data_IF_143045713914
#
_entry.id   IF_143045713914
#
_cell.length_a   1.000
_cell.length_b   1.000
_cell.length_c   1.000
_cell.angle_alpha   90.00
_cell.angle_beta   90.00
_cell.angle_gamma   90.00
#
_symmetry.space_group_name_H-M   'P 1'
#
loop_
_entity.id
_entity.type
_entity.pdbx_description
1 polymer ?
#
# COMPACT_ATOMS: atom_id res chain seq x y z
N UNK A 1 -2.21 -14.45 20.55
CA UNK A 1 -3.44 -14.19 19.47
C UNK A 1 -4.41 -13.07 19.83
N UNK A 2 -4.24 -11.80 19.65
CA UNK A 2 -5.24 -11.20 19.97
C UNK A 2 -6.63 -12.14 19.82
N UNK A 3 -7.73 -12.30 20.09
CA UNK A 3 -8.98 -12.96 20.33
C UNK A 3 -9.88 -12.16 19.10
N UNK A 4 -10.43 -13.16 17.98
CA UNK A 4 -10.57 -12.16 16.67
C UNK A 4 -12.06 -11.46 16.87
N UNK A 5 -12.92 -11.42 17.91
CA UNK A 5 -13.63 -11.04 18.51
C UNK A 5 -13.51 -9.94 19.26
N UNK A 6 -12.14 -9.49 19.84
CA UNK A 6 -11.42 -8.13 20.51
C UNK A 6 -11.67 -7.18 19.58
N UNK A 7 -10.92 -7.95 17.79
CA UNK A 7 -9.92 -6.97 16.79
C UNK A 7 -11.78 -6.74 16.50
N UNK A 8 -12.71 -7.22 15.97
CA UNK A 8 -13.99 -6.92 15.75
C UNK A 8 -14.69 -5.81 16.48
N UNK A 9 -14.82 -5.86 17.77
CA UNK A 9 -15.40 -5.06 18.81
C UNK A 9 -14.52 -2.99 18.30
N UNK A 10 -13.40 -3.53 18.01
CA UNK A 10 -12.69 -1.90 17.62
C UNK A 10 -12.60 -1.79 15.98
N UNK A 11 -13.08 -2.42 15.00
CA UNK A 11 -13.07 -2.32 13.51
C UNK A 11 -14.34 -2.01 13.55
N UNK A 12 -15.64 -2.28 14.18
CA UNK A 12 -17.09 -2.38 14.08
C UNK A 12 -17.25 -0.55 13.91
N UNK A 13 -18.06 -0.53 12.94
CA UNK A 13 -18.98 1.32 12.86
C UNK A 13 -17.57 2.18 12.34
N UNK A 14 -15.98 1.73 12.41
CA UNK A 14 -15.32 2.99 11.82
C UNK A 14 -15.29 2.87 10.52
N UNK A 15 -15.35 4.40 10.18
CA UNK A 15 -15.72 5.04 8.63
C UNK A 15 -14.07 4.95 8.44
N UNK A 16 -13.77 3.79 7.26
CA UNK A 16 -12.50 3.74 6.78
C UNK A 16 -12.37 3.80 5.10
N UNK A 17 -11.34 4.62 4.41
CA UNK A 17 -11.43 4.98 3.00
C UNK A 17 -10.18 4.07 2.74
N UNK A 18 -10.23 3.40 1.43
CA UNK A 18 -8.86 2.58 1.20
C UNK A 18 -8.77 3.14 -0.42
N UNK A 19 -7.67 3.67 -1.36
CA UNK A 19 -7.35 3.92 -1.79
C UNK A 19 -6.60 2.63 -2.90
N UNK A 20 -6.92 2.57 -4.15
CA UNK A 20 -6.51 1.53 -4.87
C UNK A 20 -7.23 0.30 -4.63
N UNK A 21 -8.55 0.44 -4.41
CA UNK A 21 -9.70 -0.50 -3.53
C UNK A 21 -10.08 -1.46 -4.85
N UNK A 22 -10.05 -1.28 -5.79
CA UNK A 22 -11.00 -2.12 -7.14
C UNK A 22 -10.45 -3.42 -7.02
N UNK A 23 -8.88 -3.91 -6.61
CA UNK A 23 -8.43 -5.08 -6.49
C UNK A 23 -6.70 -5.48 -5.38
N UNK A 24 -6.08 -6.43 -5.78
CA UNK A 24 -5.50 -6.83 -4.62
C UNK A 24 -5.40 -6.91 -3.09
N UNK A 25 -4.47 -6.12 -2.77
CA UNK A 25 -4.68 -5.51 -1.42
C UNK A 25 -5.54 -4.83 -0.81
N UNK A 26 -5.93 -3.76 -1.89
CA UNK A 26 -6.98 -3.11 -1.58
C UNK A 26 -8.23 -3.60 -1.23
N UNK A 27 -8.65 -4.62 -2.07
CA UNK A 27 -9.98 -5.09 -2.53
C UNK A 27 -9.63 -6.12 -1.34
N UNK A 28 -8.98 -6.75 -1.04
CA UNK A 28 -8.43 -8.09 0.15
C UNK A 28 -8.84 -7.21 1.25
N UNK A 29 -8.13 -5.95 1.84
CA UNK A 29 -8.56 -5.15 2.78
C UNK A 29 -10.15 -4.68 3.03
N UNK A 30 -10.43 -4.17 2.11
CA UNK A 30 -11.50 -3.81 2.05
C UNK A 30 -13.09 -4.91 2.39
N UNK A 31 -12.79 -6.02 1.68
CA UNK A 31 -13.65 -7.51 2.50
C UNK A 31 -13.41 -8.08 3.60
N UNK A 32 -11.94 -7.55 4.25
CA UNK A 32 -11.93 -8.07 5.80
C UNK A 32 -12.35 -6.95 6.47
N UNK A 33 -12.41 -5.69 6.35
CA UNK A 33 -12.73 -4.48 7.29
C UNK A 33 -14.09 -4.63 7.07
N UNK A 34 -15.16 -5.11 5.97
CA UNK A 34 -16.63 -4.69 5.64
C UNK A 34 -17.15 -6.21 6.32
N UNK A 35 -16.37 -7.09 6.92
CA UNK A 35 -17.16 -8.55 7.16
C UNK A 35 -16.45 -8.10 8.41
N UNK A 36 -15.92 -7.19 9.13
CA UNK A 36 -16.11 -6.54 10.70
C UNK A 36 -16.95 -6.17 11.26
N UNK A 37 -17.80 -5.07 9.82
CA UNK A 37 -18.97 -4.69 10.24
C UNK A 37 -18.12 -2.74 10.04
N UNK A 38 -17.14 -2.55 9.54
CA UNK A 38 -16.43 -1.30 9.19
C UNK A 38 -17.71 -0.76 8.20
N UNK A 39 -17.58 0.48 7.92
CA UNK A 39 -18.34 1.01 6.95
C UNK A 39 -16.79 1.63 6.37
N UNK A 40 -16.82 1.13 4.95
CA UNK A 40 -15.51 0.27 4.11
C UNK A 40 -16.18 1.80 2.95
N UNK A 41 -15.05 2.46 2.31
CA UNK A 41 -15.34 3.01 1.13
C UNK A 41 -14.07 3.20 0.24
N UNK A 42 -14.31 2.79 -0.89
CA UNK A 42 -13.33 2.24 -2.02
C UNK A 42 -13.03 3.09 -3.14
N UNK A 43 -12.07 3.93 -3.37
CA UNK A 43 -11.78 4.54 -4.49
C UNK A 43 -10.66 4.07 -5.28
N UNK A 44 -10.65 3.96 -6.44
CA UNK A 44 -9.55 3.68 -7.77
C UNK A 44 -9.77 4.21 -8.98
N UNK A 45 -8.49 5.07 -9.66
CA UNK A 45 -8.99 5.68 -10.74
C UNK A 45 -9.41 4.77 -11.77
N UNK A 46 -9.34 3.42 -12.16
CA UNK A 46 -10.30 2.35 -12.36
C UNK A 46 -11.09 2.35 -12.35
N UNK A 47 -12.24 3.41 -12.59
CA UNK A 47 -13.99 3.66 -12.39
C UNK A 47 -14.62 2.48 -12.78
N UNK A 48 -14.31 1.59 -13.75
CA UNK A 48 -15.57 0.30 -14.26
C UNK A 48 -14.62 -0.43 -12.65
N UNK A 49 -13.81 -0.70 -12.82
CA UNK A 49 -13.65 -2.22 -11.28
C UNK A 49 -14.00 -1.72 -10.50
N UNK A 50 -13.82 -0.71 -9.81
CA UNK A 50 -14.03 0.01 -8.56
C UNK A 50 -15.53 0.24 -8.25
N UNK A 51 -16.14 0.23 -9.44
CA UNK A 51 -17.96 0.05 -9.22
C UNK A 51 -18.14 -1.20 -9.17
N UNK A 52 -17.57 -2.52 -10.31
CA UNK A 52 -17.71 -3.63 -9.92
C UNK A 52 -17.54 -4.28 -8.60
N UNK A 53 -16.45 -3.81 -7.85
CA UNK A 53 -15.80 -4.32 -6.67
C UNK A 53 -16.30 -4.30 -5.36
N UNK A 54 -16.79 -2.34 -5.64
CA UNK A 54 -18.07 -1.70 -4.38
C UNK A 54 -18.84 -2.33 -4.42
N UNK A 55 -19.59 -2.73 -5.49
CA UNK A 55 -21.13 -3.13 -5.64
C UNK A 55 -21.50 -4.90 -5.44
N UNK A 56 -20.42 -5.44 -5.50
CA UNK A 56 -20.18 -6.80 -5.19
C UNK A 56 -20.49 -7.06 -3.80
N UNK A 57 -19.15 -6.08 -3.23
CA UNK A 57 -18.86 -5.80 -1.34
C UNK A 57 -20.56 -6.17 -1.07
N UNK A 58 -21.12 -4.91 -1.61
CA UNK A 58 -22.50 -4.02 -0.75
C UNK A 58 -21.88 -2.85 -0.25
N UNK A 59 -20.80 -2.07 -1.02
CA UNK A 59 -20.66 -1.02 0.01
C UNK A 59 -21.31 0.28 -0.61
N UNK A 60 -21.58 1.27 0.67
CA UNK A 60 -22.28 2.23 0.18
C UNK A 60 -21.45 3.39 -0.85
N UNK A 61 -20.42 3.52 -0.12
CA UNK A 61 -19.26 4.57 -1.29
C UNK A 61 -18.28 3.70 -1.50
N UNK A 62 -18.38 4.50 -2.97
CA UNK A 62 -17.19 4.02 -4.04
C UNK A 62 -17.08 4.41 -5.03
N UNK A 63 -16.28 4.60 -5.93
CA UNK A 63 -15.88 5.12 -6.64
C UNK A 63 -14.58 5.87 -7.41
N UNK A 64 -14.30 6.50 -8.43
CA UNK A 64 -13.21 7.12 -9.35
C UNK A 64 -12.59 8.05 -8.09
N UNK A 65 -11.21 7.92 -8.07
CA UNK A 65 -10.64 8.23 -6.92
C UNK A 65 -9.08 8.26 -7.88
N UNK A 66 -8.63 9.47 -8.29
CA UNK A 66 -7.14 9.80 -8.26
C UNK A 66 -6.05 10.08 -7.25
N UNK A 67 -5.46 10.08 -7.07
CA UNK A 67 -4.79 9.88 -5.49
C UNK A 67 -3.43 10.92 -5.97
N UNK A 68 -3.49 11.51 -7.25
CA UNK A 68 -2.56 12.37 -7.72
C UNK A 68 -2.94 14.02 -8.00
N UNK A 69 -4.46 13.63 -7.81
CA UNK A 69 -5.06 14.91 -8.00
C UNK A 69 -5.71 15.37 -6.89
N UNK A 70 -5.58 16.68 -6.66
CA UNK A 70 -5.99 17.18 -5.28
C UNK A 70 -7.53 17.36 -4.78
N UNK A 71 -7.94 17.56 -6.01
CA UNK A 71 -9.48 17.62 -6.22
C UNK A 71 -10.62 16.49 -6.47
N UNK A 72 -10.10 15.25 -7.14
CA UNK A 72 -10.55 14.33 -6.97
C UNK A 72 -10.45 13.49 -5.74
N UNK A 73 -9.05 13.54 -4.98
CA UNK A 73 -8.87 13.19 -3.40
C UNK A 73 -9.81 13.83 -3.00
N UNK A 74 -9.89 15.09 -2.31
CA UNK A 74 -10.67 15.81 -1.69
C UNK A 74 -11.91 15.63 -2.02
N UNK A 75 -12.56 15.80 -3.08
CA UNK A 75 -13.80 15.29 -3.14
C UNK A 75 -14.47 14.29 -2.82
N UNK A 76 -13.57 12.99 -3.26
CA UNK A 76 -13.93 11.74 -3.11
C UNK A 76 -14.19 11.26 -1.17
N UNK A 77 -13.04 12.23 -0.30
CA UNK A 77 -13.05 12.49 1.13
C UNK A 77 -14.52 13.01 1.51
N UNK A 78 -14.91 13.90 0.68
CA UNK A 78 -15.74 14.74 1.44
C UNK A 78 -17.40 13.71 1.57
N UNK A 79 -16.90 13.28 0.16
CA UNK A 79 -18.15 12.41 -0.25
C UNK A 79 -18.15 11.17 0.87
N UNK A 80 -17.15 10.49 1.54
CA UNK A 80 -17.09 9.45 2.27
C UNK A 80 -17.70 9.85 3.84
N UNK A 81 -17.29 11.52 4.11
CA UNK A 81 -17.74 12.00 5.03
C UNK A 81 -19.76 12.33 5.08
N UNK A 82 -19.71 12.48 4.44
CA UNK A 82 -21.37 13.30 3.78
C UNK A 82 -22.09 12.08 4.14
N UNK A 83 -21.80 10.63 3.69
CA UNK A 83 -22.52 9.51 3.82
C UNK A 83 -22.77 8.53 4.60
N UNK A 84 -20.85 8.55 5.17
CA UNK A 84 -20.81 7.62 6.44
C UNK A 84 -20.17 8.05 7.18
N UNK A 85 -20.10 9.32 7.75
CA UNK A 85 -19.55 10.16 8.60
C UNK A 85 -18.24 10.40 8.82
N UNK A 86 -17.58 10.97 9.32
CA UNK A 86 -15.84 11.53 9.87
C UNK A 86 -15.43 10.13 9.56
N UNK A 87 -14.35 10.49 9.14
CA UNK A 87 -13.33 9.11 8.70
C UNK A 87 -12.34 8.92 9.61
N UNK A 88 -12.69 7.71 10.17
CA UNK A 88 -11.39 7.43 11.14
C UNK A 88 -10.55 6.62 11.07
N UNK A 89 -10.03 6.18 9.45
CA UNK A 89 -8.77 5.12 9.24
C UNK A 89 -8.90 5.91 7.45
N UNK A 90 -8.02 6.54 7.32
CA UNK A 90 -7.25 6.41 5.93
C UNK A 90 -6.44 5.31 5.43
N UNK A 91 -6.42 4.40 4.13
CA UNK A 91 -5.81 3.50 3.98
C UNK A 91 -4.74 3.80 2.80
N UNK A 92 -3.86 4.60 2.52
CA UNK A 92 -3.18 4.71 1.35
C UNK A 92 -2.43 3.58 0.76
N UNK A 93 -3.20 3.15 -0.20
CA UNK A 93 -2.67 1.50 -1.10
C UNK A 93 -2.48 1.77 -2.69
N UNK A 94 -2.89 2.88 -2.78
CA UNK A 94 -2.59 2.89 -4.61
C UNK A 94 -1.28 2.87 -4.64
N UNK A 95 -0.61 1.97 -5.71
CA UNK A 95 0.79 2.30 -6.23
C UNK A 95 0.66 1.34 -7.13
N UNK A 96 2.10 1.77 -8.10
CA UNK A 96 2.23 0.68 -9.40
C UNK A 96 3.89 0.39 -8.98
N UNK A 97 4.04 -0.58 -9.76
CA UNK A 97 5.35 -1.03 -9.78
C UNK A 97 6.52 -1.97 -10.99
N UNK A 98 6.66 -0.74 -12.35
CA UNK A 98 6.98 -0.58 -13.58
C UNK A 98 8.23 -1.39 -12.99
N UNK A 99 8.86 -2.66 -13.75
CA UNK A 99 10.32 -3.66 -14.03
C UNK A 99 11.07 -2.81 -15.37
N UNK A 100 11.90 -3.11 -14.54
CA UNK A 100 12.99 -3.00 -15.54
C UNK A 100 13.98 -2.02 -15.54
N UNK A 101 15.61 -1.87 -15.90
CA UNK A 101 16.68 -1.50 -16.05
C UNK A 101 16.46 -0.27 -16.07
N UNK A 102 17.21 1.23 -15.16
CA UNK A 102 16.92 2.02 -14.98
C UNK A 102 17.61 3.05 -16.63
N UNK A 103 18.28 2.12 -17.29
CA UNK A 103 18.20 3.04 -18.65
C UNK A 103 17.26 2.88 -19.60
N UNK A 104 16.37 1.66 -19.58
CA UNK A 104 15.13 1.40 -20.51
C UNK A 104 13.70 1.79 -19.96
N UNK A 105 13.99 2.88 -18.57
CA UNK A 105 12.66 3.29 -17.57
C UNK A 105 12.48 4.72 -18.18
N UNK A 106 11.82 5.10 -18.91
CA UNK A 106 11.37 6.19 -19.73
C UNK A 106 10.89 7.38 -18.57
N UNK A 107 11.29 8.46 -18.64
CA UNK A 107 10.77 9.59 -17.84
C UNK A 107 9.79 9.96 -17.13
N UNK A 108 8.43 10.02 -18.34
CA UNK A 108 6.91 9.08 -17.97
C UNK A 108 7.00 9.08 -17.10
N UNK A 109 7.49 7.56 -16.82
CA UNK A 109 7.25 6.26 -16.08
C UNK A 109 8.25 6.53 -14.59
N UNK A 110 8.85 7.18 -14.72
CA UNK A 110 9.74 7.47 -13.72
C UNK A 110 8.42 8.64 -12.89
N UNK A 111 8.65 9.86 -13.89
CA UNK A 111 7.48 10.57 -12.87
C UNK A 111 6.19 10.21 -12.85
N UNK A 112 5.26 9.15 -13.04
CA UNK A 112 4.18 8.66 -12.69
C UNK A 112 4.42 7.86 -11.50
N UNK A 113 5.36 6.90 -11.42
CA UNK A 113 5.78 6.09 -9.84
C UNK A 113 6.01 6.90 -9.08
N UNK A 114 6.45 8.52 -9.08
CA UNK A 114 6.92 9.47 -7.91
C UNK A 114 5.31 9.82 -7.58
N UNK A 115 4.73 10.36 -8.59
CA UNK A 115 3.58 10.96 -8.55
C UNK A 115 2.29 9.94 -7.76
N UNK A 116 2.14 8.68 -8.02
CA UNK A 116 1.39 7.65 -7.37
C UNK A 116 1.74 7.15 -6.22
N UNK A 117 3.10 6.76 -5.74
CA UNK A 117 3.77 6.21 -5.02
C UNK A 117 3.58 7.06 -3.55
N UNK A 118 4.20 8.16 -4.15
CA UNK A 118 5.62 9.13 -3.06
C UNK A 118 4.14 10.17 -2.80
N UNK A 119 3.53 11.32 -4.19
CA UNK A 119 3.15 12.46 -3.76
C UNK A 119 1.78 11.55 -3.38
N UNK A 120 1.15 11.25 -3.85
CA UNK A 120 -0.53 10.70 -3.65
C UNK A 120 -0.59 9.78 -2.24
N UNK A 121 0.72 9.38 -1.99
CA UNK A 121 0.73 9.29 -0.04
C UNK A 121 0.22 10.32 0.63
N UNK A 122 1.77 11.28 0.35
CA UNK A 122 1.62 12.53 0.92
C UNK A 122 0.24 13.28 1.15
N UNK A 123 -0.06 13.57 -0.29
CA UNK A 123 -1.43 13.98 -0.48
C UNK A 123 -2.76 13.69 0.26
N UNK A 124 -3.21 12.31 0.15
CA UNK A 124 -3.77 11.50 1.36
C UNK A 124 -3.78 11.79 2.89
N UNK A 125 -2.55 11.70 3.04
CA UNK A 125 -1.84 11.93 4.69
C UNK A 125 -2.59 13.29 4.61
N UNK A 126 -2.11 14.36 4.20
CA UNK A 126 -2.27 15.82 4.30
C UNK A 126 -3.90 15.94 4.28
N UNK A 127 -4.52 15.34 3.51
CA UNK A 127 -6.08 15.45 3.66
C UNK A 127 -6.59 14.99 4.61
N UNK A 128 -6.29 13.59 4.99
CA UNK A 128 -6.95 12.73 6.21
C UNK A 128 -6.61 13.69 7.51
N UNK A 129 -5.30 14.34 7.74
CA UNK A 129 -4.95 14.59 8.96
C UNK A 129 -5.74 16.15 8.98
N UNK A 130 -6.12 17.15 7.69
CA UNK A 130 -6.47 18.55 8.22
C UNK A 130 -8.23 18.09 8.53
N UNK A 131 -8.47 16.71 8.61
CA UNK A 131 -9.70 16.52 8.79
C UNK A 131 -9.70 16.11 10.06
N UNK A 132 -8.71 15.15 10.87
CA UNK A 132 -8.48 14.29 11.74
C UNK A 132 -8.07 14.84 13.41
N UNK A 133 -7.15 16.38 12.62
CA UNK A 133 -6.60 17.10 13.98
C UNK A 133 -7.40 17.95 15.01
N UNK A 134 -9.08 18.19 13.87
CA UNK A 134 -9.57 19.14 14.75
C UNK A 134 -10.43 18.20 15.65
N UNK A 135 -10.73 16.58 15.22
CA UNK A 135 -11.06 15.80 16.44
C UNK A 135 -10.18 15.58 16.96
N UNK A 136 -9.03 16.04 17.15
CA UNK A 136 -8.33 14.39 17.78
C UNK A 136 -8.00 13.63 17.50
N UNK A 137 -8.31 13.00 16.80
CA UNK A 137 -8.59 11.54 16.36
C UNK A 137 -8.29 10.92 15.15
N UNK A 138 -7.92 9.97 15.10
CA UNK A 138 -7.61 9.61 13.28
C UNK A 138 -6.76 8.76 13.31
N UNK A 139 -6.22 7.64 12.39
CA UNK A 139 -5.55 7.04 11.74
C UNK A 139 -4.98 7.02 9.95
N UNK A 140 -3.71 6.96 9.80
CA UNK A 140 -3.40 6.61 8.41
C UNK A 140 -2.49 5.24 8.55
N UNK A 141 -3.05 4.82 7.73
CA UNK A 141 -1.74 3.61 7.02
C UNK A 141 -1.49 3.38 5.66
N UNK A 142 -0.31 3.65 5.49
CA UNK A 142 0.73 4.02 4.61
C UNK A 142 0.83 2.12 3.97
N UNK A 143 0.46 2.03 2.56
CA UNK A 143 0.81 1.12 2.34
C UNK A 143 2.29 0.78 1.54
N UNK A 144 3.58 0.66 2.24
CA UNK A 144 4.82 0.43 2.04
C UNK A 144 5.34 -0.57 1.35
N UNK A 145 6.68 -1.29 1.16
CA UNK A 145 7.01 -2.13 0.54
C UNK A 145 8.30 -2.62 1.28
N UNK A 146 8.38 -4.07 1.69
CA UNK A 146 9.90 -4.14 1.74
C UNK A 146 11.12 -3.76 1.04
N UNK A 147 10.77 -3.52 -0.02
CA UNK A 147 11.67 -2.33 -1.00
C UNK A 147 11.79 -1.27 -0.80
N UNK A 148 11.15 -0.59 0.29
CA UNK A 148 11.25 0.72 1.13
C UNK A 148 12.75 0.25 2.45
N UNK A 149 12.99 -0.59 2.24
CA UNK A 149 13.88 -0.81 3.39
C UNK A 149 15.42 -1.73 2.69
N UNK A 150 15.34 -2.20 1.40
CA UNK A 150 16.38 -2.89 0.74
C UNK A 150 16.00 -2.34 -0.69
N UNK A 151 17.37 -2.79 -1.48
CA UNK A 151 17.59 -2.73 -2.87
C UNK A 151 17.37 -3.89 -3.71
N UNK A 152 16.59 -3.43 -5.07
CA UNK A 152 16.35 -4.43 -5.74
C UNK A 152 16.99 -4.25 -7.40
N UNK A 153 17.44 -4.73 -8.29
CA UNK A 153 18.16 -4.57 -9.03
C UNK A 153 16.49 -4.63 -10.49
N UNK A 154 16.56 -3.36 -11.23
CA UNK A 154 15.21 -3.62 -12.17
C UNK A 154 13.86 -3.12 -11.00
N UNK A 155 14.38 -2.16 -10.41
CA UNK A 155 13.29 -1.61 -9.18
C UNK A 155 14.15 -0.28 -8.92
N UNK A 156 14.87 0.22 -9.40
CA UNK A 156 15.47 1.70 -8.70
C UNK A 156 14.25 2.51 -8.21
N UNK A 157 13.55 2.83 -8.95
CA UNK A 157 12.54 4.39 -9.17
C UNK A 157 11.30 3.39 -7.69
N UNK A 158 10.76 2.54 -7.92
CA UNK A 158 10.19 1.71 -6.96
C UNK A 158 10.46 1.51 -5.83
N UNK A 159 12.22 1.21 -5.55
CA UNK A 159 12.70 1.05 -4.18
C UNK A 159 12.95 2.81 -3.49
N UNK A 160 12.97 3.80 -4.17
CA UNK A 160 13.24 5.25 -4.29
C UNK A 160 11.79 5.42 -3.21
N UNK A 161 10.58 5.32 -4.32
CA UNK A 161 9.70 5.54 -3.73
C UNK A 161 9.41 5.01 -2.67
N UNK A 162 9.19 3.96 -2.45
CA UNK A 162 9.30 3.07 -1.06
C UNK A 162 9.69 3.74 0.08
N UNK A 163 10.99 4.34 -0.18
CA UNK A 163 11.80 4.60 0.86
C UNK A 163 11.40 5.45 1.45
N UNK A 164 10.83 6.89 0.17
CA UNK A 164 10.20 8.26 0.71
C UNK A 164 9.01 7.87 1.30
N UNK A 165 8.04 6.78 1.17
CA UNK A 165 7.13 6.65 2.18
C UNK A 165 7.28 6.08 3.66
N UNK A 166 8.11 5.40 3.69
CA UNK A 166 8.91 4.85 4.87
C UNK A 166 9.12 6.24 5.57
N UNK A 167 9.94 6.76 5.38
CA UNK A 167 10.51 8.09 5.75
C UNK A 167 9.89 9.09 6.21
N UNK A 168 8.69 9.11 4.94
CA UNK A 168 7.35 10.61 5.56
C UNK A 168 6.66 9.73 6.49
N UNK A 169 6.42 8.41 6.73
CA UNK A 169 5.61 8.03 7.48
C UNK A 169 6.07 8.14 8.97
N UNK A 170 7.31 7.42 9.08
CA UNK A 170 8.30 7.79 10.22
C UNK A 170 8.02 9.04 10.82
N UNK A 171 8.01 10.45 9.69
CA UNK A 171 8.28 11.62 10.70
C UNK A 171 6.68 11.55 10.65
N UNK A 172 5.54 11.42 9.84
CA UNK A 172 4.16 12.35 10.43
C UNK A 172 3.97 11.85 11.13
N UNK A 173 4.13 10.40 11.62
CA UNK A 173 4.00 9.81 12.98
C UNK A 173 4.06 10.50 14.63
N UNK A 174 5.69 11.03 13.87
CA UNK A 174 6.46 11.84 15.44
C UNK A 174 5.87 13.01 15.14
N UNK A 175 5.49 14.03 14.26
CA UNK A 175 4.35 15.25 14.31
C UNK A 175 3.31 14.89 14.76
N UNK A 176 2.43 14.26 14.14
CA UNK A 176 1.18 14.01 14.43
C UNK A 176 0.85 13.45 16.23
N UNK A 177 1.75 12.79 16.68
CA UNK A 177 1.25 11.91 17.71
C UNK A 177 0.69 12.97 19.03
N UNK A 178 0.94 14.16 18.86
CA UNK A 178 0.47 15.13 20.15
C UNK A 178 -0.77 15.37 19.61
N UNK A 179 -1.20 15.29 18.33
CA UNK A 179 -2.66 15.84 17.79
C UNK A 179 -3.64 14.93 17.83
N UNK A 180 -3.14 13.48 18.56
CA UNK A 180 -3.98 12.07 18.57
C UNK A 180 -4.34 11.52 17.30
N UNK A 181 -3.77 12.19 16.47
CA UNK A 181 -3.28 11.12 14.66
C UNK A 181 -2.68 10.38 14.36
N UNK A 182 -2.76 8.58 14.78
CA UNK A 182 -1.93 7.59 14.23
C UNK A 182 -1.52 7.67 12.97
N UNK A 183 -0.13 6.93 12.92
CA UNK A 183 0.23 7.04 11.60
C UNK A 183 0.89 5.76 11.63
N UNK A 184 0.73 4.45 10.89
CA UNK A 184 1.52 3.40 10.73
C UNK A 184 1.79 3.03 9.42
N UNK A 185 2.65 1.71 9.39
CA UNK A 185 2.61 1.50 7.56
C UNK A 185 2.96 -0.26 8.24
N UNK A 186 2.21 -0.76 6.80
CA UNK A 186 2.50 -2.20 6.05
C UNK A 186 3.93 -2.32 5.56
N UNK A 187 4.67 -2.84 5.36
CA UNK A 187 5.59 -3.25 4.46
C UNK A 187 5.39 -5.04 3.66
N UNK A 188 5.02 -5.05 2.83
CA UNK A 188 4.55 -6.40 2.33
C UNK A 188 6.00 -7.20 2.08
N UNK A 189 6.19 -7.85 1.72
CA UNK A 189 7.13 -8.71 0.70
C UNK A 189 7.09 -9.02 -0.59
N UNK A 190 7.06 -10.00 -1.67
CA UNK A 190 6.38 -10.44 -2.34
C UNK A 190 4.97 -11.00 -2.44
N UNK A 191 3.95 -10.07 -2.95
CA UNK A 191 2.44 -10.46 -2.67
C UNK A 191 1.62 -10.97 -4.09
N UNK A 192 1.32 -12.37 -4.31
CA UNK A 192 0.55 -12.76 -5.48
C UNK A 192 -0.92 -11.62 -5.76
N UNK A 193 -0.46 -10.49 -6.70
CA UNK A 193 -1.67 -9.55 -7.14
C UNK A 193 -1.09 -9.62 -8.54
N UNK A 194 -1.79 -8.14 -9.64
CA UNK A 194 -1.24 -8.21 -10.33
C UNK A 194 -0.04 -7.49 -10.66
N UNK A 195 -0.03 -7.00 -9.35
CA UNK A 195 1.26 -5.80 -9.29
C UNK A 195 2.56 -6.77 -9.50
N UNK A 196 2.91 -8.02 -9.07
CA UNK A 196 3.99 -9.07 -8.71
C UNK A 196 3.65 -9.98 -10.12
N UNK A 197 2.72 -9.88 -10.62
CA UNK A 197 2.30 -10.84 -12.18
C UNK A 197 3.48 -11.36 -12.59
N UNK A 198 4.42 -12.17 -13.37
CA UNK A 198 5.07 -12.71 -14.15
C UNK A 198 6.78 -12.27 -13.47
N UNK A 199 6.36 -12.27 -12.36
CA UNK A 199 8.20 -11.92 -11.42
C UNK A 199 7.58 -13.79 -10.58
N UNK A 200 9.33 -13.82 -10.35
CA UNK A 200 9.13 -15.48 -9.28
C UNK A 200 9.10 -15.11 -8.09
N UNK A 201 9.09 -14.13 -7.74
CA UNK A 201 9.51 -13.80 -6.04
C UNK A 201 10.85 -13.84 -5.49
N UNK A 202 11.80 -13.68 -4.53
CA UNK A 202 12.72 -14.26 -4.03
C UNK A 202 12.82 -15.59 -3.60
N UNK A 203 14.07 -16.11 -4.01
CA UNK A 203 14.15 -17.26 -3.61
C UNK A 203 14.12 -18.18 -1.95
N UNK A 204 13.90 -18.88 -1.97
CA UNK A 204 13.60 -19.48 -0.49
C UNK A 204 12.56 -18.49 0.49
N UNK A 205 11.57 -18.05 -0.32
CA UNK A 205 10.79 -17.41 0.22
C UNK A 205 8.89 -17.86 -0.14
N UNK A 206 8.35 -17.90 0.24
CA UNK A 206 6.39 -17.72 -0.55
C UNK A 206 6.62 -16.36 -0.42
N UNK A 207 5.33 -16.29 -1.67
CA UNK A 207 4.91 -15.27 -2.05
C UNK A 207 3.48 -15.18 -0.63
N UNK A 208 3.25 -14.18 -0.07
CA UNK A 208 2.23 -13.71 0.67
C UNK A 208 1.21 -13.75 -0.07
N UNK A 209 -0.36 -14.02 0.44
CA UNK A 209 -1.60 -14.14 -0.31
C UNK A 209 -2.33 -12.41 0.02
N UNK A 210 -2.93 -11.23 -0.57
CA UNK A 210 -3.51 -10.45 -0.30
C UNK A 210 -4.71 -10.41 0.99
N UNK A 211 -5.00 -11.04 1.22
CA UNK A 211 -5.15 -11.28 2.81
C UNK A 211 -4.34 -11.46 3.90
N UNK A 212 -3.05 -11.67 3.39
CA UNK A 212 -2.58 -11.62 4.92
C UNK A 212 -2.09 -10.62 5.09
N UNK A 213 -2.25 -9.24 3.87
CA UNK A 213 -1.71 -8.62 4.07
C UNK A 213 -2.89 -7.16 4.67
N UNK A 214 -4.52 -7.67 4.30
CA UNK A 214 -5.82 -7.56 4.95
C UNK A 214 -5.54 -7.52 6.18
N UNK A 215 -5.17 -9.04 7.37
CA UNK A 215 -5.26 -9.09 8.30
C UNK A 215 -4.24 -8.11 9.05
N UNK A 216 -3.30 -7.85 8.38
CA UNK A 216 -1.99 -7.17 8.92
C UNK A 216 -2.56 -5.91 9.15
N UNK A 217 -3.00 -5.54 8.36
CA UNK A 217 -3.77 -3.51 8.00
C UNK A 217 -5.05 -3.66 9.33
N UNK A 218 -5.72 -4.58 9.26
CA UNK A 218 -7.05 -5.09 10.08
C UNK A 218 -6.17 -4.99 11.64
N UNK A 219 -5.22 -6.29 11.86
CA UNK A 219 -4.50 -5.94 13.05
C UNK A 219 -3.96 -4.30 13.18
N UNK A 220 -3.79 -3.14 12.65
CA UNK A 220 -3.37 -2.16 12.87
C UNK A 220 -4.61 -0.91 13.00
N UNK A 221 -5.73 -1.12 12.25
CA UNK A 221 -6.71 -0.59 12.70
C UNK A 221 -7.57 -1.44 13.53
N UNK A 222 -7.00 -2.18 14.34
CA UNK A 222 -8.10 -2.51 16.16
C UNK A 222 -6.45 -2.18 16.80
N UNK A 223 -5.00 -1.92 16.08
CA UNK A 223 -4.25 -1.62 17.46
C UNK A 223 -3.28 -0.61 16.60
N UNK A 224 -3.11 0.60 16.62
CA UNK A 224 -2.13 1.21 16.11
C UNK A 224 -0.74 0.82 16.09
N UNK A 225 0.64 0.72 15.73
CA UNK A 225 2.18 0.29 15.61
C UNK A 225 2.80 1.24 14.59
N UNK A 226 3.95 1.35 14.30
CA UNK A 226 4.59 1.74 13.90
C UNK A 226 4.72 1.76 12.44
N UNK A 227 4.89 0.18 12.93
CA UNK A 227 5.17 -1.08 11.14
C UNK A 227 4.71 -2.32 11.71
N UNK A 228 4.27 -2.86 10.76
CA UNK A 228 4.24 -4.49 10.32
C UNK A 228 4.94 -5.23 9.16
N UNK A 229 5.76 -5.88 8.96
CA UNK A 229 6.00 -6.01 8.02
C UNK A 229 5.66 -7.87 7.93
N UNK A 230 5.18 -7.77 6.60
CA UNK A 230 4.52 -9.07 5.97
C UNK A 230 5.37 -9.63 4.94
N UNK A 231 5.78 -10.73 4.77
CA UNK A 231 5.53 -12.18 6.17
C UNK A 231 6.73 -11.95 7.21
N UNK A 232 6.84 -12.52 7.91
CA UNK A 232 7.46 -12.24 9.31
C UNK A 232 9.03 -12.71 8.89
N UNK A 233 9.44 -13.92 8.13
CA UNK A 233 10.31 -13.70 7.68
C UNK A 233 11.52 -13.13 7.01
N UNK A 234 10.90 -12.89 5.66
CA UNK A 234 11.34 -12.03 5.35
C UNK A 234 11.37 -10.81 6.01
N UNK A 235 10.53 -9.94 6.46
CA UNK A 235 10.76 -9.08 7.59
C UNK A 235 11.64 -8.65 8.28
N UNK A 236 11.80 -10.53 8.85
CA UNK A 236 13.42 -10.20 10.01
C UNK A 236 14.46 -10.26 9.01
N UNK A 237 14.56 -10.94 8.02
CA UNK A 237 15.88 -11.42 7.10
C UNK A 237 16.34 -9.34 6.78
N UNK A 238 15.25 -8.62 6.71
CA UNK A 238 15.68 -7.70 5.63
C UNK A 238 15.88 -6.87 6.80
N UNK A 239 15.70 -6.55 8.35
CA UNK A 239 16.00 -6.04 9.35
C UNK A 239 17.29 -6.80 9.82
N UNK A 240 17.63 -7.51 9.64
CA UNK A 240 18.92 -8.23 9.83
C UNK A 240 20.12 -7.33 8.80
N UNK A 241 20.01 -7.01 7.47
CA UNK A 241 20.97 -6.38 6.76
C UNK A 241 20.95 -4.91 6.92
N UNK A 242 20.73 -4.40 7.81
CA UNK A 242 20.85 -3.07 8.14
C UNK A 242 22.05 -3.24 9.16
N UNK A 243 22.22 -4.39 9.72
CA UNK A 243 23.12 -4.50 10.63
C UNK A 243 24.26 -4.76 10.13
N UNK A 244 24.39 -5.24 8.50
CA UNK A 244 25.39 -5.84 8.54
C UNK A 244 26.09 -5.08 6.99
N UNK A 245 27.34 -5.19 6.97
CA UNK A 245 28.22 -4.62 6.36
C UNK A 245 27.52 -5.10 4.52
N UNK A 246 27.89 -3.45 4.01
CA UNK A 246 27.13 -3.43 2.18
C UNK A 246 27.19 -4.95 1.47
N UNK A 247 28.46 -5.18 1.79
CA UNK A 247 29.05 -6.48 0.81
C UNK A 247 28.70 -7.47 0.78
N UNK A 248 28.03 -7.79 2.21
CA UNK A 248 27.62 -9.15 2.42
C UNK A 248 25.94 -9.09 2.45
N UNK A 249 25.32 -8.09 2.58
CA UNK A 249 24.27 -7.73 2.21
C UNK A 249 23.61 -8.01 0.76
N UNK A 250 24.93 -7.03 -0.28
CA UNK A 250 24.38 -7.53 -1.72
C UNK A 250 24.77 -9.22 -2.02
N UNK A 251 25.95 -9.71 -1.17
CA UNK A 251 25.91 -10.65 -1.67
C UNK A 251 24.66 -11.81 -0.92
N UNK A 252 24.65 -11.86 -0.32
CA UNK A 252 22.66 -12.12 -0.03
C UNK A 252 21.75 -11.97 -0.65
N UNK A 253 21.95 -10.70 -1.30
CA UNK A 253 20.76 -10.25 -1.93
C UNK A 253 21.16 -11.04 -3.67
N UNK A 254 22.25 -11.32 -3.82
CA UNK A 254 22.66 -12.01 -5.21
C UNK A 254 22.03 -13.39 -4.97
N UNK A 255 22.62 -14.12 -3.70
CA UNK A 255 22.03 -15.70 -3.59
C UNK A 255 20.55 -15.86 -3.19
N UNK A 256 19.63 -15.00 -2.94
CA UNK A 256 18.41 -14.94 -3.14
C UNK A 256 17.76 -14.64 -4.59
N UNK A 257 18.57 -14.46 -5.82
CA UNK A 257 18.31 -14.17 -6.55
C UNK A 257 17.88 -12.82 -7.06
N UNK A 258 18.14 -11.63 -6.16
CA UNK A 258 17.77 -10.43 -6.58
C UNK A 258 18.42 -9.77 -7.93
N UNK A 259 19.52 -10.24 -8.55
CA UNK A 259 19.70 -9.71 -9.66
C UNK A 259 18.73 -10.22 -10.99
N UNK A 260 18.23 -10.72 -11.00
CA UNK A 260 17.27 -11.34 -12.02
C UNK A 260 15.71 -11.01 -12.10
N UNK A 261 15.42 -11.00 -11.05
CA UNK A 261 14.12 -11.20 -10.48
C UNK A 261 12.80 -10.11 -11.20
N UNK A 262 13.32 -9.19 -11.56
CA UNK A 262 13.11 -8.36 -12.07
C UNK A 262 13.90 -7.78 -12.99
N UNK A 263 14.38 -8.10 -13.96
CA UNK A 263 15.14 -8.02 -15.09
C UNK A 263 14.85 -9.35 -16.14
N UNK A 264 15.41 -10.03 -16.26
CA UNK A 264 15.91 -11.41 -17.40
C UNK A 264 14.80 -12.50 -16.77
N UNK A 265 14.65 -12.61 -15.69
CA UNK A 265 13.43 -13.44 -15.06
C UNK A 265 12.30 -12.98 -15.50
N UNK A 266 11.84 -11.92 -15.90
CA UNK A 266 10.36 -11.80 -15.71
C UNK A 266 9.52 -12.28 -16.99
N UNK A 267 8.17 -12.91 -16.95
CA UNK A 267 7.53 -13.15 -17.65
C UNK A 267 6.46 -11.87 -18.46
N UNK A 268 7.14 -11.56 -19.86
CA UNK A 268 6.85 -10.36 -19.75
C UNK A 268 5.22 -10.63 -20.14
N UNK A 269 4.88 -11.76 -21.01
CA UNK A 269 3.58 -11.67 -21.62
C UNK A 269 2.51 -11.80 -20.48
N UNK A 270 2.87 -12.55 -19.22
CA UNK A 270 1.80 -12.46 -18.00
C UNK A 270 2.07 -11.27 -17.29
N UNK A 271 2.72 -9.89 -17.54
CA UNK A 271 2.90 -8.89 -16.96
C UNK A 271 2.16 -7.57 -17.85
N UNK A 272 2.18 -7.68 -19.57
CA UNK A 272 1.53 -7.03 -19.82
C UNK A 272 1.02 -6.90 -19.93
N UNK A 273 -0.40 -6.71 -19.44
CA UNK A 273 -1.39 -6.20 -19.43
C UNK A 273 -1.27 -5.16 -17.89
N UNK A 274 -0.73 -5.55 -17.03
CA UNK A 274 -0.30 -4.61 -15.71
C UNK A 274 0.58 -3.82 -16.20
N UNK A 275 1.93 -4.31 -17.13
CA UNK A 275 3.21 -2.82 -17.56
C UNK A 275 1.97 -1.96 -18.28
N UNK A 276 1.37 -2.12 -19.17
CA UNK A 276 0.61 -1.16 -20.21
C UNK A 276 -0.16 -0.06 -18.81
N UNK A 277 -1.28 -0.85 -18.31
CA UNK A 277 -1.63 -0.11 -17.28
C UNK A 277 -0.56 1.07 -16.33
N UNK A 278 0.04 0.29 -15.75
CA UNK A 278 0.98 1.14 -14.96
C UNK A 278 1.89 1.85 -15.58
N UNK A 279 2.37 2.30 -17.29
CA UNK A 279 3.13 2.98 -17.69
C UNK A 279 2.38 3.83 -18.01
N UNK A 280 1.14 4.19 -18.21
CA UNK A 280 -0.30 4.82 -18.48
C UNK A 280 -0.64 4.30 -19.94
N UNK A 281 -0.47 3.66 -20.32
CA UNK A 281 -0.76 3.06 -21.90
C UNK A 281 -2.26 2.48 -21.53
N UNK A 282 -3.27 3.17 -22.88
CA UNK A 282 -4.54 2.63 -22.97
C UNK A 282 -4.75 0.71 -22.47
#
# INVERSE_FOLDING_TARGET
>A
MANTASIGLKVRDKVIVITGGARGIGLATATALHNLGAKVAIGDVDEVRVKESGAALGLDVYGKLDVTDRESFSSFLDQVERQLGPIDVLINNAGIMPVGRIIDEPDAVTQRILDINVFGVILGSKLAVQRMVPRGSGHVINVASLAGEIYAIGLATYCASKHAVVAFTDSARLEYRKAGVEFSMVSPSFVNTELTAGTKGARGFRNAEPSEIADAIVGLVARPRPRVRVTRAAGAMVASTKFMPRRMAESLNRALGGETVFTDDVDVEKRKAYEARARGGE
#
